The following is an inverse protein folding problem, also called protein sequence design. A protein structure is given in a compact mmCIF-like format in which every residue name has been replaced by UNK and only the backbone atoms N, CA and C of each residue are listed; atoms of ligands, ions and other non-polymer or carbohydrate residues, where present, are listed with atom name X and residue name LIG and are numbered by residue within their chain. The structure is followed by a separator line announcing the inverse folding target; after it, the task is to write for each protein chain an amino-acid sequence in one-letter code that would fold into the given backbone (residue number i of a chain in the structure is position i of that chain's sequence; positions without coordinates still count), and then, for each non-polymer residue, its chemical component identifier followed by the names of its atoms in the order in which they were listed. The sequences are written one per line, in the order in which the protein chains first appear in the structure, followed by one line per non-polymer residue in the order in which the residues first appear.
data_IF_429675695603
#
_entry.id   IF_429675695603
#
_cell.length_a   1.000
_cell.length_b   1.000
_cell.length_c   1.000
_cell.angle_alpha   90.00
_cell.angle_beta   90.00
_cell.angle_gamma   90.00
#
_symmetry.space_group_name_H-M   'P 1'
#
loop_
_entity.id
_entity.type
_entity.pdbx_description
1 polymer ?
#
# COMPACT_ATOMS: atom_id res chain seq x y z
N UNK A 1 5.84 13.20 11.41
CA UNK A 1 5.47 12.24 10.21
C UNK A 1 3.84 12.32 10.48
N UNK A 2 2.63 12.41 9.87
CA UNK A 2 1.73 13.14 10.13
C UNK A 2 0.79 11.89 9.03
N UNK A 3 -0.24 11.71 9.43
CA UNK A 3 -1.15 10.77 8.56
C UNK A 3 -2.40 10.91 8.67
N UNK A 4 -2.99 10.99 6.85
CA UNK A 4 -4.23 11.23 6.96
C UNK A 4 -5.04 10.12 6.18
N UNK A 5 -6.31 10.21 6.07
CA UNK A 5 -7.27 8.57 5.30
C UNK A 5 -7.99 9.81 4.52
N UNK A 6 -8.09 9.89 3.03
CA UNK A 6 -9.38 10.27 1.99
C UNK A 6 -10.09 8.94 2.18
N UNK A 7 -10.91 9.49 2.65
CA UNK A 7 -12.68 8.32 2.43
C UNK A 7 -12.93 8.82 1.35
N UNK A 8 -12.82 7.58 0.39
CA UNK A 8 -12.86 7.55 -0.99
C UNK A 8 -14.72 6.54 -0.92
N UNK A 9 -15.31 7.06 -1.77
CA UNK A 9 -16.46 6.18 -2.37
C UNK A 9 -16.09 4.38 -2.17
N UNK A 10 -16.70 3.79 -1.89
CA UNK A 10 -16.79 2.17 -1.84
C UNK A 10 -18.61 2.12 -1.83
N UNK A 11 -18.37 0.78 -2.33
CA UNK A 11 -19.47 -0.61 -2.62
C UNK A 11 -19.58 -1.38 -1.34
N UNK A 12 -20.22 -2.32 -1.01
CA UNK A 12 -19.91 -3.06 -0.06
C UNK A 12 -19.01 -4.17 -0.15
N UNK A 13 -18.21 -4.31 0.52
CA UNK A 13 -17.48 -5.56 0.69
C UNK A 13 -17.69 -6.50 0.00
N UNK A 14 -17.17 -6.89 -1.11
CA UNK A 14 -17.58 -8.46 -1.49
C UNK A 14 -17.49 -9.84 -0.26
N UNK A 15 -15.85 -9.35 -0.45
CA UNK A 15 -15.21 -10.73 0.20
C UNK A 15 -14.59 -9.98 2.00
N UNK A 16 -14.52 -10.26 2.83
CA UNK A 16 -14.44 -10.13 4.19
C UNK A 16 -13.06 -10.18 4.33
N UNK A 17 -11.69 -9.38 4.94
CA UNK A 17 -10.47 -9.41 4.88
C UNK A 17 -9.95 -10.83 5.33
N UNK A 18 -10.74 -11.53 6.08
CA UNK A 18 -10.63 -12.96 6.90
C UNK A 18 -10.33 -13.81 6.35
N UNK A 19 -11.89 -13.95 5.30
CA UNK A 19 -12.11 -14.52 3.63
C UNK A 19 -10.93 -14.34 2.88
N UNK A 20 -10.76 -13.27 3.16
CA UNK A 20 -9.64 -12.87 1.45
C UNK A 20 -8.55 -13.24 1.97
N UNK A 21 -8.05 -13.19 2.61
CA UNK A 21 -6.43 -13.44 3.13
C UNK A 21 -6.49 -14.49 2.89
N UNK A 22 -6.91 -15.84 3.66
CA UNK A 22 -6.88 -17.37 3.59
C UNK A 22 -7.30 -18.11 2.16
N UNK A 23 -8.25 -16.94 1.05
CA UNK A 23 -8.42 -17.42 -0.07
C UNK A 23 -6.93 -17.10 -0.24
N UNK A 24 -6.01 -16.19 -0.79
CA UNK A 24 -4.51 -15.36 -1.03
C UNK A 24 -3.70 -16.66 -0.76
N UNK A 25 -3.84 -17.21 1.03
CA UNK A 25 -2.64 -17.90 0.69
C UNK A 25 -2.89 -19.15 0.41
N UNK A 26 -4.09 -19.28 -0.18
CA UNK A 26 -3.91 -20.83 -0.76
C UNK A 26 -4.08 -21.12 -2.44
N UNK A 27 -4.14 -19.44 -3.37
CA UNK A 27 -4.50 -19.59 -4.28
C UNK A 27 -3.98 -18.29 -5.31
N UNK A 28 -3.13 -17.85 -4.19
CA UNK A 28 -2.13 -16.48 -5.01
C UNK A 28 -0.90 -17.07 -5.57
N UNK A 29 -0.56 -17.42 -6.57
CA UNK A 29 1.32 -17.92 -6.85
C UNK A 29 2.14 -17.32 -6.23
N UNK A 30 1.88 -15.45 -5.98
CA UNK A 30 3.07 -14.84 -5.49
C UNK A 30 3.00 -14.79 -4.01
N UNK A 31 1.70 -14.99 -3.48
CA UNK A 31 1.90 -15.24 -1.90
C UNK A 31 3.26 -16.07 -0.95
N UNK A 32 3.42 -17.26 -1.51
CA UNK A 32 5.04 -17.70 -0.99
C UNK A 32 5.80 -17.01 -0.88
N UNK A 33 6.59 -16.72 -2.16
CA UNK A 33 7.48 -15.61 -2.30
C UNK A 33 7.48 -14.05 -1.31
N UNK A 34 6.64 -13.59 -1.45
CA UNK A 34 6.01 -12.66 -0.47
C UNK A 34 6.23 -12.62 1.34
N UNK A 35 5.65 -14.09 1.72
CA UNK A 35 5.67 -14.50 3.09
C UNK A 35 7.62 -14.77 3.31
N UNK A 36 8.38 -15.87 2.63
CA UNK A 36 9.60 -15.91 2.09
C UNK A 36 10.75 -15.14 2.31
N UNK A 37 10.02 -14.40 1.49
CA UNK A 37 11.33 -13.76 0.86
C UNK A 37 11.38 -12.06 1.14
N UNK A 38 10.16 -11.56 0.10
CA UNK A 38 9.77 -9.96 0.41
C UNK A 38 9.57 -9.12 1.63
N UNK A 39 8.73 -9.84 2.70
CA UNK A 39 8.27 -9.59 3.86
C UNK A 39 9.27 -9.48 4.69
N UNK A 40 10.07 -10.21 4.98
CA UNK A 40 11.30 -10.50 5.79
C UNK A 40 12.17 -8.97 5.60
N UNK A 41 12.78 -8.98 3.93
CA UNK A 41 13.49 -8.48 3.64
C UNK A 41 13.03 -6.63 3.82
N UNK A 42 11.85 -6.35 3.42
CA UNK A 42 11.32 -5.62 4.12
C UNK A 42 11.06 -4.86 5.59
N UNK A 43 10.78 -5.56 6.23
CA UNK A 43 10.94 -5.55 7.24
C UNK A 43 12.39 -4.94 7.86
N UNK A 44 13.35 -5.57 7.35
CA UNK A 44 14.41 -4.69 8.31
C UNK A 44 14.75 -3.63 7.34
N UNK A 45 14.44 -3.26 6.57
CA UNK A 45 14.33 -1.99 5.09
C UNK A 45 13.78 -0.81 6.29
N UNK A 46 12.17 -1.03 6.25
CA UNK A 46 11.52 -0.25 7.02
C UNK A 46 11.76 0.05 8.67
N UNK A 47 12.34 -0.91 9.12
CA UNK A 47 12.99 -0.50 10.68
C UNK A 47 14.31 0.41 10.50
N UNK A 48 14.74 0.18 9.85
CA UNK A 48 16.21 1.11 9.31
C UNK A 48 16.04 2.46 8.68
N UNK A 49 14.88 2.57 8.09
CA UNK A 49 14.49 3.79 7.80
C UNK A 49 13.59 4.50 8.71
N UNK A 50 12.82 4.01 9.42
CA UNK A 50 11.92 4.75 10.72
C UNK A 50 13.27 5.16 11.52
N UNK A 51 14.25 4.24 11.91
CA UNK A 51 15.18 4.33 12.71
C UNK A 51 16.18 5.77 12.48
N UNK A 52 16.79 5.82 11.26
CA UNK A 52 17.36 6.36 10.57
C UNK A 52 16.55 7.95 10.00
N UNK A 53 14.97 7.51 10.40
CA UNK A 53 14.25 9.20 10.27
C UNK A 53 14.32 9.44 8.46
N UNK A 54 14.30 8.06 7.75
CA UNK A 54 14.95 8.46 6.30
C UNK A 54 13.35 8.14 5.55
N UNK A 55 12.24 9.37 5.49
CA UNK A 55 11.42 9.14 5.40
C UNK A 55 11.13 9.21 3.79
N UNK A 56 11.66 9.00 2.78
CA UNK A 56 12.11 8.59 1.36
C UNK A 56 12.01 7.21 1.06
N UNK A 57 13.13 6.37 1.77
CA UNK A 57 12.92 5.23 2.01
C UNK A 57 12.12 4.62 2.37
N UNK A 58 11.35 5.51 3.73
CA UNK A 58 9.98 4.58 4.33
C UNK A 58 8.85 4.87 3.22
N UNK A 59 8.53 5.62 2.52
CA UNK A 59 7.55 6.31 1.40
C UNK A 59 7.71 5.41 0.49
N UNK A 60 8.79 4.55 -0.08
CA UNK A 60 9.01 3.69 -1.18
C UNK A 60 8.50 2.42 -0.47
N UNK A 61 8.89 1.76 0.26
CA UNK A 61 8.84 0.19 0.94
C UNK A 61 6.94 0.45 1.24
N UNK A 62 6.23 1.80 1.75
CA UNK A 62 5.14 1.89 2.14
C UNK A 62 4.15 1.48 0.68
N UNK A 63 4.45 2.21 -0.34
CA UNK A 63 3.85 2.22 -1.18
C UNK A 63 4.53 0.95 -2.19
N UNK A 64 5.58 0.28 -2.24
CA UNK A 64 5.55 -1.25 -2.58
C UNK A 64 4.79 -2.43 -1.88
N UNK A 65 4.97 -2.11 -0.72
CA UNK A 65 4.12 -3.23 -0.06
C UNK A 65 2.44 -3.07 -0.04
N UNK A 66 1.98 -1.42 -0.11
CA UNK A 66 0.77 -1.92 -0.55
C UNK A 66 0.31 -2.14 -2.33
N UNK A 67 1.03 -2.02 -2.84
CA UNK A 67 1.05 -2.24 -4.34
C UNK A 67 1.07 -3.79 -4.04
N UNK A 68 1.88 -4.25 -3.52
CA UNK A 68 2.16 -5.60 -3.42
C UNK A 68 0.70 -6.25 -2.99
N UNK A 69 -0.10 -5.68 -1.93
CA UNK A 69 -1.39 -6.50 -1.90
C UNK A 69 -2.48 -6.02 -2.35
N UNK A 70 -2.29 -5.09 -3.28
CA UNK A 70 -3.46 -5.31 -4.44
C UNK A 70 -3.10 -6.51 -5.83
N UNK A 71 -1.67 -6.39 -5.91
CA UNK A 71 -1.39 -7.59 -6.97
C UNK A 71 -1.92 -9.05 -6.28
N UNK A 72 -1.47 -9.12 -5.33
CA UNK A 72 -2.12 -10.66 -4.21
C UNK A 72 -3.13 -10.93 -4.05
N UNK A 73 -3.99 -9.79 -4.04
CA UNK A 73 -5.83 -9.37 -4.46
C UNK A 73 -6.45 -10.16 -5.92
N UNK A 74 -4.94 -8.95 -6.23
CA UNK A 74 -5.77 -9.46 -7.73
C UNK A 74 -5.27 -10.99 -9.06
N UNK A 75 -4.52 -11.66 -7.64
CA UNK A 75 -4.15 -13.09 -8.39
C UNK A 75 -4.49 -13.93 -7.78
N UNK A 76 -5.52 -13.61 -6.75
CA UNK A 76 -5.91 -14.48 -5.95
C UNK A 76 -7.39 -15.22 -6.70
N UNK A 77 -7.70 -16.60 -6.34
CA UNK A 77 -8.57 -17.15 -7.59
C UNK A 77 -9.67 -17.48 -6.30
N UNK A 78 -11.04 -17.35 -6.67
CA UNK A 78 -11.52 -15.90 -7.41
C UNK A 78 -10.54 -14.68 -7.09
N UNK A 79 -10.19 -13.55 -8.15
CA UNK A 79 -9.62 -12.51 -7.88
C UNK A 79 -10.54 -11.87 -7.08
N UNK A 80 -9.73 -10.87 -6.07
CA UNK A 80 -10.24 -9.91 -5.08
C UNK A 80 -9.82 -8.47 -5.05
N UNK A 81 -11.09 -7.61 -5.03
CA UNK A 81 -10.62 -6.24 -5.42
C UNK A 81 -11.57 -5.46 -4.34
N UNK A 82 -10.39 -4.56 -4.29
CA UNK A 82 -10.59 -3.62 -3.14
C UNK A 82 -10.71 -2.34 -3.32
N UNK A 83 -9.74 -2.07 -3.52
CA UNK A 83 -9.60 -0.87 -4.91
C UNK A 83 -10.43 -0.57 -5.79
N UNK A 84 -10.98 0.79 -5.74
CA UNK A 84 -11.66 1.57 -6.94
C UNK A 84 -10.82 1.77 -7.52
N UNK A 85 -11.55 2.65 -8.63
CA UNK A 85 -11.36 3.75 -9.80
C UNK A 85 -10.26 4.84 -9.23
N UNK A 86 -11.36 5.48 -8.02
CA UNK A 86 -10.49 6.43 -7.16
C UNK A 86 -9.92 6.15 -6.79
N UNK A 87 -9.24 5.31 -6.14
CA UNK A 87 -8.49 4.30 -5.17
C UNK A 87 -7.20 4.43 -5.84
N UNK A 88 -7.03 3.99 -7.08
CA UNK A 88 -5.91 3.95 -8.37
C UNK A 88 -5.94 5.33 -9.23
N UNK A 89 -6.45 6.17 -8.76
CA UNK A 89 -6.31 7.32 -9.14
C UNK A 89 -5.29 8.31 -8.33
N UNK A 90 -5.88 8.22 -6.45
CA UNK A 90 -5.04 8.62 -5.88
C UNK A 90 -3.38 7.90 -5.54
N UNK A 91 -3.53 6.61 -6.11
CA UNK A 91 -1.94 5.98 -6.92
C UNK A 91 -1.46 7.15 -7.52
N UNK A 92 -1.78 6.85 -8.69
CA UNK A 92 -1.53 8.26 -9.34
C UNK A 92 -1.01 9.63 -9.40
N UNK A 93 -1.91 9.93 -8.51
CA UNK A 93 -1.63 11.69 -8.32
C UNK A 93 -0.82 11.40 -7.51
N UNK A 94 -0.42 10.31 -6.18
CA UNK A 94 0.58 10.39 -5.46
C UNK A 94 1.85 9.91 -6.14
N UNK A 95 1.89 9.30 -6.89
CA UNK A 95 3.44 9.12 -7.93
C UNK A 95 3.73 10.17 -9.34
N UNK A 96 2.73 10.67 -9.57
CA UNK A 96 2.99 11.87 -10.18
C UNK A 96 3.85 13.18 -9.03
N UNK A 97 2.89 13.53 -8.56
CA UNK A 97 3.50 14.18 -7.32
C UNK A 97 4.71 14.10 -6.84
N UNK A 98 5.22 13.30 -6.44
CA UNK A 98 6.52 12.71 -5.88
C UNK A 98 7.03 13.35 -7.07
N UNK A 99 6.84 12.45 -8.27
CA UNK A 99 7.62 13.00 -9.66
C UNK A 99 8.17 14.09 -9.83
N UNK A 100 7.60 15.01 -9.51
CA UNK A 100 7.56 16.55 -9.57
C UNK A 100 8.51 17.26 -8.18
N UNK A 101 9.01 16.15 -7.90
CA UNK A 101 10.08 16.37 -6.30
C UNK A 101 11.27 15.56 -6.64
N UNK A 102 12.44 16.08 -5.89
CA UNK A 102 13.48 14.83 -6.17
C UNK A 102 13.52 13.78 -4.96
N UNK A 103 12.36 13.71 -4.57
CA UNK A 103 12.39 12.48 -3.83
C UNK A 103 11.18 12.11 -3.00
N UNK A 104 10.81 11.33 -2.89
CA UNK A 104 9.18 10.74 -2.25
C UNK A 104 8.95 11.55 -0.87
N UNK A 105 8.11 13.13 -0.85
CA UNK A 105 7.18 13.25 0.03
C UNK A 105 5.91 13.32 0.75
N UNK A 106 5.06 12.10 -0.25
CA UNK A 106 4.16 11.75 0.83
C UNK A 106 4.26 10.03 -0.13
N UNK A 107 3.45 9.12 1.30
CA UNK A 107 3.55 7.81 0.67
C UNK A 107 1.49 7.98 0.55
N UNK A 108 1.63 6.55 0.17
CA UNK A 108 0.10 6.05 0.12
C UNK A 108 -0.15 4.52 0.47
N UNK A 109 -0.70 4.52 1.06
CA UNK A 109 -1.05 2.88 1.79
C UNK A 109 -2.69 2.45 1.21
N UNK A 110 -3.52 1.18 1.23
CA UNK A 110 -4.34 0.71 1.13
C UNK A 110 -4.42 -0.06 1.61
N UNK A 111 -5.05 -0.77 2.63
CA UNK A 111 -5.96 -1.75 3.22
C UNK A 111 -6.76 -2.73 2.65
N UNK A 112 -7.66 -3.67 2.93
CA UNK A 112 -8.56 -4.23 2.20
C UNK A 112 -10.15 -3.03 2.34
N UNK A 113 -10.13 -2.27 1.55
CA UNK A 113 -11.12 -0.76 1.43
C UNK A 113 -10.57 -0.20 0.43
N UNK A 114 -11.48 0.69 -0.01
CA UNK A 114 -10.94 1.43 -1.17
C UNK A 114 -10.30 2.77 -0.36
N UNK A 115 -10.05 3.06 0.58
CA UNK A 115 -9.77 4.38 1.44
C UNK A 115 -8.30 4.19 1.27
N UNK A 116 -7.71 6.22 0.74
CA UNK A 116 -6.47 5.68 0.63
C UNK A 116 -5.64 6.51 1.80
N UNK A 117 -4.77 5.88 2.50
CA UNK A 117 -4.22 6.75 3.86
C UNK A 117 -3.13 6.90 3.18
N UNK A 118 -2.76 8.36 3.17
CA UNK A 118 -1.59 8.97 3.49
C UNK A 118 -0.32 9.11 4.28
N UNK A 119 0.77 8.97 4.08
CA UNK A 119 1.85 9.29 5.11
C UNK A 119 2.21 10.48 4.61
N UNK A 120 2.86 11.99 5.36
CA UNK A 120 3.65 13.12 5.41
C UNK A 120 4.88 13.29 6.35
N UNK A 121 5.21 14.20 5.82
CA UNK A 121 5.86 15.17 6.70
C UNK A 121 5.06 16.51 6.91
N UNK A 122 5.35 16.92 7.86
CA UNK A 122 4.61 18.16 8.76
C UNK A 122 4.56 19.39 7.93
N UNK A 123 5.49 19.47 7.10
CA UNK A 123 6.04 20.78 6.31
C UNK A 123 5.25 20.80 4.99
N UNK A 124 4.66 19.66 4.63
CA UNK A 124 4.21 18.98 3.33
C UNK A 124 2.65 19.00 3.44
N UNK A 125 2.46 19.46 4.41
CA UNK A 125 1.03 19.55 4.69
C UNK A 125 -0.05 21.17 5.02
N UNK A 126 -0.26 21.52 4.51
CA UNK A 126 -0.44 22.97 5.19
C UNK A 126 -0.84 23.05 6.27
#
# INVERSE_FOLDING_TARGET
MQVLCVVLKSGTKDVSSTAGMQQSVKTSPIMTERVSVVVPQRMEAVKQAITTKNFHAFAEITMADSDDLQAICQTTIPPIQYATEDSYAMMRLIKAYNAKKTQNVVAYTFDAGANCFLFALRDQIP
#
